data_IF_312825359851
#
_entry.id   IF_312825359851
#
_cell.length_a   1.000
_cell.length_b   1.000
_cell.length_c   1.000
_cell.angle_alpha   90.00
_cell.angle_beta   90.00
_cell.angle_gamma   90.00
#
_symmetry.space_group_name_H-M   'P 1'
#
loop_
_entity.id
_entity.type
_entity.pdbx_description
1 polymer ?
#
# COMPACT_ATOMS: atom_id res chain seq x y z
N UNK A 1 11.88 16.89 -11.25
CA UNK A 1 11.75 15.85 -11.48
C UNK A 1 10.86 15.23 -12.10
N UNK A 2 10.12 15.24 -13.16
CA UNK A 2 8.83 15.11 -13.59
C UNK A 2 8.54 13.45 -13.67
N UNK A 3 7.39 13.18 -12.95
CA UNK A 3 6.66 11.86 -13.68
C UNK A 3 5.32 11.96 -14.49
N UNK A 4 6.39 11.65 -16.23
CA UNK A 4 5.51 12.24 -17.44
C UNK A 4 4.23 11.26 -16.96
N UNK A 5 3.47 11.67 -17.97
CA UNK A 5 2.24 10.84 -18.12
C UNK A 5 2.97 9.58 -18.81
N UNK A 6 2.29 8.44 -18.47
CA UNK A 6 2.63 7.28 -18.68
C UNK A 6 1.49 6.92 -20.33
N UNK A 7 1.72 7.72 -21.63
CA UNK A 7 0.80 7.31 -22.48
C UNK A 7 0.73 6.02 -23.31
N UNK A 8 1.73 5.12 -23.00
CA UNK A 8 2.15 4.09 -23.57
C UNK A 8 1.90 2.68 -22.79
N UNK A 9 1.19 1.34 -22.97
CA UNK A 9 0.56 0.00 -22.07
C UNK A 9 2.30 0.04 -21.85
N UNK A 10 3.34 0.06 -22.39
CA UNK A 10 4.86 -0.15 -21.57
C UNK A 10 5.16 0.68 -21.00
N UNK A 11 4.84 1.84 -20.60
CA UNK A 11 4.85 2.58 -19.77
C UNK A 11 4.02 2.40 -18.39
N UNK A 12 3.22 2.35 -18.64
CA UNK A 12 2.14 1.63 -17.42
C UNK A 12 2.29 0.30 -16.89
N UNK A 13 2.66 -0.45 -17.55
CA UNK A 13 3.20 -2.14 -17.17
C UNK A 13 4.58 -1.80 -16.84
N UNK A 14 5.94 -0.99 -16.92
CA UNK A 14 6.94 -0.70 -16.57
C UNK A 14 6.58 0.18 -14.64
N UNK A 15 5.69 0.90 -14.99
CA UNK A 15 5.71 1.62 -13.38
C UNK A 15 4.89 0.83 -12.83
N UNK A 16 3.40 -0.21 -13.26
CA UNK A 16 2.67 -0.51 -12.06
C UNK A 16 3.09 -2.30 -12.10
N UNK A 17 3.82 -2.59 -13.12
CA UNK A 17 4.46 -3.91 -13.02
C UNK A 17 3.58 -5.42 -13.59
N UNK A 18 2.78 -4.47 -14.06
CA UNK A 18 1.44 -5.39 -14.84
C UNK A 18 1.90 -5.54 -16.27
N UNK A 19 2.24 -6.39 -16.93
CA UNK A 19 2.54 -7.16 -18.22
C UNK A 19 1.54 -7.57 -19.10
N UNK A 20 0.42 -7.52 -18.56
CA UNK A 20 -1.13 -8.15 -19.08
C UNK A 20 -1.59 -7.33 -18.92
N UNK A 21 -2.09 -5.87 -18.74
CA UNK A 21 -3.21 -4.99 -18.43
C UNK A 21 -3.23 -4.12 -19.88
N UNK A 22 -4.12 -4.59 -20.50
CA UNK A 22 -3.78 -4.15 -21.80
C UNK A 22 -5.39 -2.86 -21.79
N UNK A 23 -5.45 -2.31 -20.56
CA UNK A 23 -6.88 -1.71 -20.67
C UNK A 23 -6.63 -0.19 -20.97
N UNK A 24 -7.23 0.68 -21.78
CA UNK A 24 -7.13 1.84 -21.99
C UNK A 24 -7.12 2.76 -20.87
N UNK A 25 -6.36 3.73 -20.60
CA UNK A 25 -5.97 4.28 -19.53
C UNK A 25 -7.01 5.57 -19.94
N UNK A 26 -8.18 5.27 -19.01
CA UNK A 26 -9.48 6.44 -18.95
C UNK A 26 -9.30 7.34 -18.18
N UNK A 27 -9.86 8.71 -18.56
CA UNK A 27 -9.83 9.81 -17.69
C UNK A 27 -9.88 9.11 -15.88
N UNK A 28 -10.94 8.31 -15.56
CA UNK A 28 -11.30 8.15 -14.69
C UNK A 28 -9.61 7.71 -13.94
N UNK A 29 -8.68 7.10 -14.32
CA UNK A 29 -7.99 6.15 -14.42
C UNK A 29 -6.49 7.26 -13.62
N UNK A 30 -6.61 8.81 -15.04
CA UNK A 30 -5.93 9.77 -14.28
C UNK A 30 -5.93 10.14 -13.79
N UNK A 31 -7.46 10.81 -13.17
CA UNK A 31 -8.03 11.33 -11.96
C UNK A 31 -7.72 11.08 -10.82
N UNK A 32 -7.47 9.37 -10.57
CA UNK A 32 -7.23 8.66 -9.24
C UNK A 32 -5.61 8.89 -9.25
N UNK A 33 -4.98 8.98 -10.22
CA UNK A 33 -3.73 8.95 -10.76
C UNK A 33 -2.93 10.52 -10.19
N UNK A 34 -3.99 11.48 -10.96
CA UNK A 34 -3.19 12.60 -10.37
C UNK A 34 -3.99 12.97 -8.57
N UNK A 35 -4.81 12.70 -8.24
CA UNK A 35 -4.93 12.38 -6.71
C UNK A 35 -4.26 11.86 -5.59
N UNK A 36 -3.51 10.20 -6.40
CA UNK A 36 -2.74 9.77 -5.66
C UNK A 36 -1.25 10.78 -5.71
N UNK A 37 -0.99 11.27 -6.78
CA UNK A 37 0.38 11.82 -6.91
C UNK A 37 0.41 12.87 -6.21
N UNK A 38 -0.99 14.15 -5.97
CA UNK A 38 -1.23 15.12 -5.31
C UNK A 38 -0.87 14.99 -3.71
N UNK A 39 -1.59 13.70 -3.37
CA UNK A 39 -1.62 12.80 -1.93
C UNK A 39 -0.24 12.40 -1.51
N UNK A 40 0.69 12.15 -2.91
CA UNK A 40 2.17 11.54 -2.14
C UNK A 40 3.03 12.39 -2.59
N UNK A 41 2.59 13.77 -2.97
CA UNK A 41 3.96 14.90 -3.10
C UNK A 41 3.12 15.66 -2.15
N UNK A 42 2.13 16.34 -1.36
CA UNK A 42 1.93 16.94 -0.10
C UNK A 42 2.01 16.49 0.65
N UNK A 43 1.58 14.69 1.18
CA UNK A 43 2.42 14.60 2.26
C UNK A 43 3.73 14.20 1.94
N UNK A 44 3.90 14.88 3.50
CA UNK A 44 5.50 14.46 3.84
C UNK A 44 5.96 13.14 3.70
N UNK A 45 6.70 12.38 2.66
CA UNK A 45 6.43 11.24 2.30
C UNK A 45 8.15 10.40 2.89
N UNK A 46 8.09 9.76 3.70
CA UNK A 46 9.25 9.03 4.44
C UNK A 46 9.77 9.92 5.51
N UNK A 47 8.93 10.32 6.80
CA UNK A 47 9.67 10.42 7.85
C UNK A 47 10.82 9.91 8.37
N UNK A 48 11.42 9.28 8.43
CA UNK A 48 12.55 8.58 9.75
C UNK A 48 11.80 8.10 10.88
N UNK A 49 11.39 6.74 10.89
CA UNK A 49 10.77 6.39 12.36
C UNK A 49 11.35 7.07 13.28
N UNK A 50 10.93 7.77 14.38
CA UNK A 50 11.66 7.67 16.02
C UNK A 50 11.24 6.38 16.98
N UNK A 51 12.13 6.48 17.88
CA UNK A 51 12.19 4.88 18.39
C UNK A 51 10.74 5.67 19.76
N UNK A 52 10.68 6.98 20.09
CA UNK A 52 9.87 7.03 20.69
C UNK A 52 8.26 7.74 20.95
N UNK A 53 7.96 7.36 19.91
CA UNK A 53 6.79 7.20 19.67
C UNK A 53 6.23 5.48 18.89
N UNK A 54 5.08 5.07 19.92
CA UNK A 54 4.60 3.91 19.05
C UNK A 54 4.11 3.91 17.50
N UNK A 55 4.05 2.88 16.72
CA UNK A 55 3.80 2.52 14.86
C UNK A 55 2.56 1.73 15.90
N UNK A 56 1.17 2.58 14.52
CA UNK A 56 0.22 2.12 14.06
C UNK A 56 0.18 1.32 12.67
N UNK A 57 0.11 0.21 12.15
CA UNK A 57 -0.35 -0.24 11.11
C UNK A 57 -1.96 -0.20 10.83
N UNK A 58 -2.06 0.16 9.35
CA UNK A 58 -3.25 0.43 8.91
C UNK A 58 -3.21 -0.91 7.77
N UNK A 59 -3.90 -1.65 7.66
CA UNK A 59 -4.47 -3.06 7.06
C UNK A 59 -5.60 -2.93 6.45
N UNK A 60 -5.16 -2.71 4.90
CA UNK A 60 -6.63 -3.06 4.19
C UNK A 60 -6.88 -3.85 3.03
N UNK A 61 -7.39 -4.96 2.92
CA UNK A 61 -7.42 -6.26 1.83
C UNK A 61 -8.50 -6.13 0.76
N UNK A 62 -8.47 -6.16 -0.30
CA UNK A 62 -8.96 -6.28 -1.09
C UNK A 62 -9.45 -7.74 -1.65
N UNK A 63 -10.10 -7.73 -2.78
CA UNK A 63 -10.70 -9.14 -3.19
C UNK A 63 -8.92 -9.51 -4.46
N UNK A 64 -8.07 -7.95 -4.65
CA UNK A 64 -7.53 -8.22 -5.97
C UNK A 64 -6.07 -7.41 -5.61
N UNK A 65 -5.92 -6.83 -4.25
CA UNK A 65 -4.60 -6.42 -3.10
C UNK A 65 -4.75 -6.27 -2.13
N UNK A 66 -3.58 -6.50 -1.30
CA UNK A 66 -3.25 -6.21 -0.25
C UNK A 66 -2.82 -4.66 -0.06
N UNK A 67 -3.19 -3.95 0.88
CA UNK A 67 -2.53 -2.51 0.89
C UNK A 67 -1.90 -2.52 2.82
N UNK A 68 -0.81 -2.17 3.18
CA UNK A 68 -0.62 -1.16 4.13
C UNK A 68 -0.07 -0.25 4.13
N UNK A 69 -0.57 0.25 5.45
CA UNK A 69 0.36 1.76 5.85
C UNK A 69 1.38 1.99 7.42
N UNK A 70 1.96 2.31 7.09
CA UNK A 70 2.73 2.27 8.80
C UNK A 70 2.60 3.60 8.80
N UNK A 71 2.30 4.45 10.42
CA UNK A 71 1.88 5.39 11.13
C UNK A 71 2.22 5.64 11.84
N UNK A 72 3.20 6.82 12.28
CA UNK A 72 3.76 7.29 13.43
C UNK A 72 2.98 8.48 13.97
N UNK A 73 2.61 8.72 14.94
CA UNK A 73 1.94 10.64 16.18
C UNK A 73 1.17 11.04 14.44
N UNK A 74 0.27 10.62 13.44
CA UNK A 74 -0.41 10.68 12.59
C UNK A 74 0.27 11.61 11.49
N UNK A 75 1.65 10.85 10.99
CA UNK A 75 2.48 10.91 10.06
C UNK A 75 2.91 9.47 9.44
N UNK A 76 2.67 9.73 8.24
CA UNK A 76 3.23 8.39 7.22
C UNK A 76 4.84 8.17 7.31
N UNK A 77 4.62 7.27 7.86
CA UNK A 77 6.52 6.41 7.67
C UNK A 77 6.84 5.52 6.27
N UNK A 78 5.81 4.81 6.11
CA UNK A 78 6.22 4.01 4.90
C UNK A 78 4.57 3.27 4.50
N UNK A 79 4.53 2.95 3.38
CA UNK A 79 3.40 2.53 2.07
C UNK A 79 3.71 1.06 2.24
N UNK A 80 3.16 0.04 1.60
CA UNK A 80 3.03 -1.08 1.14
C UNK A 80 1.89 -1.62 0.77
N UNK A 81 2.29 -2.61 -0.80
CA UNK A 81 1.00 -2.86 -1.24
C UNK A 81 1.07 -3.89 -2.49
N UNK A 82 0.69 -4.99 -2.80
CA UNK A 82 0.92 -6.22 -3.26
C UNK A 82 -0.25 -6.88 -4.14
N UNK A 83 -0.19 -6.78 -4.92
CA UNK A 83 -1.26 -7.90 -5.48
C UNK A 83 -1.43 -9.21 -5.23
N UNK A 84 -2.68 -9.80 -5.16
CA UNK A 84 -3.01 -10.93 -4.34
C UNK A 84 -2.50 -12.16 -5.62
N UNK A 85 -2.00 -13.70 -5.08
CA UNK A 85 -1.88 -14.06 -6.22
C UNK A 85 -3.33 -14.81 -6.89
N UNK A 86 -3.16 -15.25 -8.07
CA UNK A 86 -4.51 -16.31 -8.56
C UNK A 86 -5.10 -16.75 -7.84
N UNK A 87 -4.35 -17.86 -7.08
CA UNK A 87 -4.80 -18.89 -6.44
C UNK A 87 -5.19 -18.88 -4.77
N UNK A 88 -5.59 -16.87 -4.44
CA UNK A 88 -5.72 -16.16 -3.32
C UNK A 88 -7.13 -16.12 -2.89
N UNK A 89 -7.37 -15.37 -4.15
CA UNK A 89 -8.99 -14.83 -4.91
C UNK A 89 -10.07 -15.26 -4.35
N UNK A 90 -9.79 -16.68 -3.73
CA UNK A 90 -11.45 -17.46 -3.30
C UNK A 90 -10.85 -17.60 -1.42
N UNK A 91 -9.86 -17.07 -0.93
CA UNK A 91 -10.22 -16.99 0.41
C UNK A 91 -11.56 -16.74 1.18
N UNK A 92 -11.93 -16.91 1.97
CA UNK A 92 -13.00 -16.22 2.78
C UNK A 92 -11.86 -15.07 3.19
N UNK A 93 -12.94 -13.97 4.02
CA UNK A 93 -13.12 -12.65 4.23
C UNK A 93 -12.01 -12.38 5.16
N UNK A 94 -12.04 -13.23 6.58
CA UNK A 94 -10.96 -13.25 7.46
C UNK A 94 -9.10 -14.18 7.34
N UNK A 95 -9.65 -15.04 6.41
CA UNK A 95 -8.11 -15.25 5.74
C UNK A 95 -7.54 -14.15 5.28
N UNK A 96 -8.22 -13.30 4.15
CA UNK A 96 -7.67 -11.98 3.72
C UNK A 96 -7.02 -11.31 4.57
N UNK A 97 -8.10 -10.75 5.56
CA UNK A 97 -7.71 -9.94 7.23
C UNK A 97 -6.07 -10.73 7.40
N UNK A 98 -6.28 -11.73 7.82
CA UNK A 98 -4.94 -12.06 8.37
C UNK A 98 -3.56 -12.13 7.38
N UNK A 99 -4.08 -12.53 6.08
CA UNK A 99 -3.21 -12.53 5.10
C UNK A 99 -2.32 -10.75 5.01
N UNK A 100 -3.56 -9.82 5.20
CA UNK A 100 -2.70 -8.73 5.13
C UNK A 100 -1.87 -7.94 6.39
N UNK A 101 -2.39 -8.36 7.45
CA UNK A 101 -1.47 -8.23 8.16
C UNK A 101 -0.35 -9.29 8.58
N UNK A 102 -0.06 -10.37 8.30
CA UNK A 102 1.24 -10.89 8.05
C UNK A 102 1.91 -10.39 7.06
N UNK A 103 1.53 -9.80 6.14
CA UNK A 103 2.15 -8.53 4.91
C UNK A 103 2.76 -7.99 5.25
N UNK A 104 2.38 -6.85 6.29
CA UNK A 104 2.79 -5.92 6.91
C UNK A 104 3.81 -6.23 7.92
N UNK A 105 3.48 -7.30 8.92
CA UNK A 105 5.07 -8.18 9.56
C UNK A 105 5.86 -8.51 9.22
N UNK A 106 5.93 -8.58 7.90
CA UNK A 106 6.80 -9.08 7.00
C UNK A 106 7.33 -8.30 6.57
N UNK A 107 6.99 -7.34 6.31
CA UNK A 107 7.36 -5.85 5.43
C UNK A 107 8.65 -5.05 6.60
N UNK A 108 8.01 -5.39 7.98
CA UNK A 108 8.35 -4.56 8.93
C UNK A 108 9.06 -5.13 10.11
N UNK A 109 8.89 -6.17 10.14
CA UNK A 109 9.49 -6.79 10.68
C UNK A 109 10.75 -6.24 11.71
N UNK A 110 11.60 -5.62 10.97
CA UNK A 110 12.76 -4.88 11.98
C UNK A 110 12.64 -3.61 12.29
N UNK A 111 11.08 -2.98 12.06
CA UNK A 111 10.53 -2.09 12.99
C UNK A 111 9.94 -2.37 14.17
N UNK A 112 9.13 -3.65 13.91
CA UNK A 112 8.39 -4.13 15.05
C UNK A 112 8.77 -5.03 16.31
N UNK A 113 9.90 -5.51 15.99
CA UNK A 113 10.80 -6.41 16.46
C UNK A 113 10.93 -5.67 17.83
N UNK A 114 11.06 -4.51 18.14
CA UNK A 114 11.77 -3.40 19.27
C UNK A 114 10.56 -2.97 19.88
N UNK A 115 8.77 -3.12 19.89
CA UNK A 115 8.01 -2.28 20.50
C UNK A 115 7.42 -3.57 21.25
N UNK A 116 6.77 -2.97 22.36
CA UNK A 116 6.38 -3.93 23.15
C UNK A 116 4.65 -4.15 22.78
N UNK A 117 3.92 -3.21 21.92
CA UNK A 117 2.75 -3.68 21.00
C UNK A 117 2.28 -2.65 20.08
N UNK A 118 2.89 -3.35 18.75
CA UNK A 118 2.31 -2.99 18.00
C UNK A 118 1.08 -2.77 17.50
N UNK A 119 0.01 -1.44 17.43
CA UNK A 119 -1.48 -1.47 16.98
C UNK A 119 -1.44 -1.97 16.05
N UNK A 120 -2.47 -2.67 15.31
CA UNK A 120 -2.87 -2.95 14.36
C UNK A 120 -4.27 -2.84 14.27
N UNK A 121 -4.77 -1.58 13.16
CA UNK A 121 -5.79 -1.13 13.35
C UNK A 121 -6.86 -1.72 11.51
N UNK A 122 -7.22 -2.36 11.85
CA UNK A 122 -8.16 -3.00 10.69
C UNK A 122 -9.45 -2.35 10.51
N UNK A 123 -9.57 -1.90 9.01
CA UNK A 123 -10.63 -1.14 9.30
C UNK A 123 -12.36 -2.05 8.62
N UNK A 124 -12.81 -1.84 9.83
CA UNK A 124 -14.26 -2.41 9.68
C UNK A 124 -14.97 -1.99 8.67
N UNK A 125 -15.15 -2.89 7.64
CA UNK A 125 -16.16 -2.39 6.64
C UNK A 125 -17.40 -1.94 7.00
#
# INVERSE_FOLDING_TARGET
>A
QGWPRPLTPSDIASFLGLSDYNRRWFETCEKSFQELKSILTSTVVLILPKETYGFVVYCDTSRIWLGCVLMQNRKFISYASRHHKIHKKNYPTHDLELAVVLFALMIWRRYLYGLVTPRIQERAK
#
